data_IF_977650816781
#
_entry.id   IF_977650816781
#
_cell.length_a   1.000
_cell.length_b   1.000
_cell.length_c   1.000
_cell.angle_alpha   90.00
_cell.angle_beta   90.00
_cell.angle_gamma   90.00
#
_symmetry.space_group_name_H-M   'P 1'
#
loop_
_entity.id
_entity.type
_entity.pdbx_description
1 polymer ?
#
# COMPACT_ATOMS: atom_id res chain seq x y z
N UNK A 1 -21.95 -29.35 -0.32
CA UNK A 1 -21.78 -28.22 -1.26
C UNK A 1 -23.14 -27.26 -0.12
N UNK A 2 -24.05 -27.57 0.82
CA UNK A 2 -24.97 -26.48 1.66
C UNK A 2 -24.10 -25.47 2.43
N UNK A 3 -22.86 -26.08 3.21
CA UNK A 3 -22.14 -24.98 4.03
C UNK A 3 -21.41 -24.10 3.15
N UNK A 4 -21.24 -24.67 1.91
CA UNK A 4 -20.30 -22.91 0.93
C UNK A 4 -21.43 -22.31 0.49
N UNK A 5 -22.65 -22.63 0.67
CA UNK A 5 -23.77 -21.60 -0.30
C UNK A 5 -24.29 -20.84 0.55
N UNK A 6 -24.36 -20.67 1.92
CA UNK A 6 -25.20 -20.17 2.61
C UNK A 6 -24.09 -18.92 2.89
N UNK A 7 -24.30 -17.94 2.00
CA UNK A 7 -23.25 -16.18 1.90
C UNK A 7 -24.33 -15.26 1.97
N UNK A 8 -24.43 -15.09 3.92
CA UNK A 8 -24.26 -13.72 4.18
C UNK A 8 -23.25 -12.60 4.67
N UNK A 9 -22.09 -13.24 3.67
CA UNK A 9 -20.99 -12.78 4.48
C UNK A 9 -19.98 -11.59 3.32
N UNK A 10 -21.04 -12.12 2.03
CA UNK A 10 -20.08 -11.25 1.01
C UNK A 10 -21.16 -9.87 0.54
N UNK A 11 -22.18 -10.18 1.23
CA UNK A 11 -22.92 -8.49 1.46
C UNK A 11 -22.79 -7.59 2.55
N UNK A 12 -21.82 -8.41 3.21
CA UNK A 12 -21.54 -7.47 4.45
C UNK A 12 -20.37 -6.28 3.79
N UNK A 13 -19.34 -6.83 2.78
CA UNK A 13 -18.16 -6.37 2.43
C UNK A 13 -18.23 -5.83 1.13
N UNK A 14 -19.36 -5.58 0.26
CA UNK A 14 -19.65 -5.27 -1.06
C UNK A 14 -20.72 -4.01 -1.65
N UNK A 15 -20.86 -3.76 -0.42
CA UNK A 15 -22.32 -2.62 -0.94
C UNK A 15 -21.49 -1.32 0.01
N UNK A 16 -21.75 -0.46 -0.96
CA UNK A 16 -22.16 0.88 -0.47
C UNK A 16 -23.14 1.22 0.09
N UNK A 17 -23.26 2.26 1.12
CA UNK A 17 -24.49 2.78 2.18
C UNK A 17 -25.71 3.04 1.59
N UNK A 18 -26.84 2.48 2.07
CA UNK A 18 -28.05 3.08 1.67
C UNK A 18 -29.03 2.27 2.35
N UNK A 19 -29.38 3.04 3.81
CA UNK A 19 -30.48 2.07 4.43
C UNK A 19 -30.06 1.77 6.00
N UNK A 20 -30.52 1.96 6.73
CA UNK A 20 -30.83 1.16 8.46
C UNK A 20 -31.73 0.52 8.72
N UNK A 21 -32.31 0.07 7.97
CA UNK A 21 -33.23 -1.34 7.72
C UNK A 21 -32.97 -2.47 7.24
N UNK A 22 -31.89 -1.96 6.16
CA UNK A 22 -31.05 -3.02 5.53
C UNK A 22 -30.73 -3.89 6.62
N UNK A 23 -29.68 -3.21 7.46
CA UNK A 23 -28.67 -3.94 8.71
C UNK A 23 -29.86 -4.76 9.47
N UNK A 24 -30.72 -4.18 9.97
CA UNK A 24 -31.24 -5.10 11.31
C UNK A 24 -31.72 -5.99 10.94
N UNK A 25 -32.39 -6.40 9.39
CA UNK A 25 -32.66 -7.23 8.48
C UNK A 25 -31.59 -8.38 8.28
N UNK A 26 -30.36 -7.82 7.81
CA UNK A 26 -29.22 -8.87 8.03
C UNK A 26 -28.57 -9.30 9.06
N UNK A 27 -28.57 -8.39 10.07
CA UNK A 27 -28.63 -9.11 11.22
C UNK A 27 -29.29 -10.39 11.70
N UNK A 28 -30.89 -10.36 11.51
CA UNK A 28 -30.95 -11.08 12.15
C UNK A 28 -31.55 -12.39 11.16
N UNK A 29 -30.90 -12.05 9.44
CA UNK A 29 -30.58 -13.71 8.63
C UNK A 29 -29.64 -14.53 9.38
N UNK A 30 -27.99 -13.16 9.76
CA UNK A 30 -27.07 -13.95 9.69
C UNK A 30 -27.07 -14.80 11.26
N UNK A 31 -28.18 -14.07 11.88
CA UNK A 31 -28.11 -14.74 13.17
C UNK A 31 -28.67 -15.57 13.26
N UNK A 32 -30.18 -15.74 12.16
CA UNK A 32 -30.44 -17.22 11.87
C UNK A 32 -29.62 -18.32 11.60
N UNK A 33 -29.08 -17.42 10.22
CA UNK A 33 -27.84 -18.66 9.79
C UNK A 33 -26.98 -19.48 10.77
N UNK A 34 -25.96 -18.13 11.04
CA UNK A 34 -25.56 -18.99 12.26
C UNK A 34 -25.71 -19.19 13.24
N UNK A 35 -27.03 -19.68 13.56
CA UNK A 35 -27.65 -20.15 14.72
C UNK A 35 -28.22 -21.79 14.29
N UNK A 36 -28.55 -21.83 12.85
CA UNK A 36 -28.77 -23.09 12.08
C UNK A 36 -27.20 -23.98 12.06
N UNK A 37 -26.78 -23.32 11.57
CA UNK A 37 -25.17 -24.02 11.82
C UNK A 37 -24.90 -24.48 12.58
N UNK A 38 -25.02 -23.69 14.18
CA UNK A 38 -24.65 -24.20 15.09
C UNK A 38 -25.16 -25.32 15.72
N UNK A 39 -26.29 -25.48 15.42
CA UNK A 39 -27.11 -26.28 15.97
C UNK A 39 -27.35 -27.75 15.05
N UNK A 40 -26.90 -27.65 13.45
CA UNK A 40 -27.18 -28.55 12.86
C UNK A 40 -25.49 -29.62 12.56
N UNK A 41 -24.81 -29.17 13.01
CA UNK A 41 -23.08 -29.17 12.70
C UNK A 41 -22.37 -29.21 14.06
N UNK A 42 -21.24 -29.97 14.32
CA UNK A 42 -20.63 -30.15 15.48
C UNK A 42 -19.71 -28.84 15.04
N UNK A 43 -18.95 -28.17 16.35
CA UNK A 43 -17.87 -27.09 16.59
C UNK A 43 -16.91 -27.22 15.67
N UNK A 44 -16.23 -28.53 15.96
CA UNK A 44 -15.31 -28.63 14.71
C UNK A 44 -15.47 -28.99 13.38
N UNK A 45 -16.74 -29.79 12.97
CA UNK A 45 -17.22 -29.28 11.31
C UNK A 45 -17.33 -28.35 10.79
N UNK A 46 -17.84 -26.82 11.55
CA UNK A 46 -17.89 -26.00 11.12
C UNK A 46 -16.77 -25.41 10.93
N UNK A 47 -16.02 -25.04 12.18
CA UNK A 47 -13.94 -25.43 12.12
C UNK A 47 -13.71 -25.30 11.11
N UNK A 48 -13.58 -26.59 10.36
CA UNK A 48 -12.90 -27.13 9.33
C UNK A 48 -13.81 -26.61 8.21
N UNK A 49 -14.39 -26.74 7.71
CA UNK A 49 -14.98 -26.14 6.62
C UNK A 49 -15.14 -24.78 6.43
N UNK A 50 -15.39 -24.23 7.80
CA UNK A 50 -15.40 -22.18 7.39
C UNK A 50 -13.85 -22.17 7.12
N UNK A 51 -12.91 -22.41 7.58
CA UNK A 51 -11.80 -22.07 7.53
C UNK A 51 -11.13 -22.24 6.00
N UNK A 52 -11.53 -23.65 5.49
CA UNK A 52 -11.33 -23.58 4.37
C UNK A 52 -12.19 -22.60 3.32
N UNK A 53 -13.53 -22.69 3.61
CA UNK A 53 -13.91 -21.50 2.69
C UNK A 53 -13.75 -20.52 2.67
N UNK A 54 -13.21 -19.98 3.85
CA UNK A 54 -12.91 -18.34 4.03
C UNK A 54 -11.47 -18.46 3.43
N UNK A 55 -10.52 -19.49 3.03
CA UNK A 55 -9.26 -19.01 1.86
C UNK A 55 -9.26 -19.17 0.77
N UNK A 56 -10.62 -20.34 0.22
CA UNK A 56 -11.52 -20.14 -1.40
C UNK A 56 -11.68 -18.66 -1.24
N UNK A 57 -12.75 -18.32 -0.53
CA UNK A 57 -13.48 -16.96 -0.80
C UNK A 57 -12.30 -15.92 -0.89
N UNK A 58 -11.25 -15.65 0.07
CA UNK A 58 -10.53 -14.56 0.45
C UNK A 58 -9.37 -14.40 0.02
N UNK A 59 -8.66 -15.89 -0.56
CA UNK A 59 -7.48 -16.26 -1.09
C UNK A 59 -7.69 -16.39 -2.50
N UNK A 60 -7.87 -17.83 -2.95
CA UNK A 60 -8.11 -18.38 -4.16
C UNK A 60 -8.42 -17.88 -4.74
N UNK A 61 -10.19 -17.86 -5.02
CA UNK A 61 -11.08 -16.74 -5.88
C UNK A 61 -10.78 -15.56 -6.46
N UNK A 62 -10.29 -14.42 -5.35
CA UNK A 62 -9.97 -13.28 -5.83
C UNK A 62 -8.43 -13.50 -6.55
N UNK A 63 -7.29 -14.38 -6.05
CA UNK A 63 -6.04 -14.55 -6.61
C UNK A 63 -6.28 -14.50 -8.32
N UNK A 64 -7.45 -15.66 -8.59
CA UNK A 64 -7.95 -16.09 -9.94
C UNK A 64 -7.80 -14.91 -10.91
N UNK A 65 -9.31 -14.25 -10.04
CA UNK A 65 -9.86 -13.45 -10.55
C UNK A 65 -8.88 -12.14 -11.02
N UNK A 66 -7.74 -11.82 -10.32
CA UNK A 66 -6.77 -10.69 -10.46
C UNK A 66 -5.93 -11.46 -11.42
N UNK A 67 -5.21 -12.58 -12.01
CA UNK A 67 -4.49 -13.39 -12.76
C UNK A 67 -5.68 -13.21 -14.46
N UNK A 68 -6.70 -13.14 -14.09
CA UNK A 68 -7.44 -13.18 -15.56
C UNK A 68 -7.41 -11.71 -16.10
N UNK A 69 -7.98 -11.33 -14.85
CA UNK A 69 -7.49 -9.44 -15.32
C UNK A 69 -6.25 -8.88 -15.87
N UNK A 70 -5.31 -9.34 -14.91
CA UNK A 70 -3.86 -9.21 -14.93
C UNK A 70 -3.23 -9.66 -16.99
N UNK A 71 -4.16 -10.86 -17.29
CA UNK A 71 -3.69 -11.54 -18.29
C UNK A 71 -4.57 -11.57 -19.73
N UNK A 72 -5.65 -11.08 -19.13
CA UNK A 72 -7.12 -9.99 -20.57
C UNK A 72 -6.66 -8.81 -21.01
N UNK A 73 -6.43 -7.82 -19.75
CA UNK A 73 -6.21 -6.53 -20.02
C UNK A 73 -4.79 -6.18 -19.35
N UNK A 74 -3.50 -6.85 -20.03
CA UNK A 74 -2.41 -6.20 -19.37
C UNK A 74 -1.69 -4.77 -18.93
N UNK A 75 -1.96 -4.17 -20.18
CA UNK A 75 -2.36 -2.55 -20.73
C UNK A 75 -2.98 -1.62 -18.79
N UNK A 76 -4.10 -1.74 -18.63
CA UNK A 76 -5.27 -1.38 -17.77
C UNK A 76 -4.44 -1.75 -16.12
N UNK A 77 -3.87 -3.23 -16.44
CA UNK A 77 -3.56 -3.91 -14.88
C UNK A 77 -2.41 -2.99 -14.80
N UNK A 78 -1.11 -2.85 -15.39
CA UNK A 78 0.46 -1.99 -15.34
C UNK A 78 -0.28 -0.45 -14.99
N UNK A 79 -0.72 0.22 -15.46
CA UNK A 79 -1.75 1.52 -15.06
C UNK A 79 -1.93 1.27 -13.63
N UNK A 80 -2.09 0.30 -12.91
CA UNK A 80 -2.70 0.01 -11.68
C UNK A 80 -2.27 -0.57 -10.66
N UNK A 81 -1.09 -0.84 -10.84
CA UNK A 81 -0.54 -1.87 -10.27
C UNK A 81 0.66 -0.84 -9.73
N UNK A 82 1.38 -1.05 -8.47
CA UNK A 82 2.15 -0.02 -8.02
C UNK A 82 3.42 -0.57 -8.55
N UNK A 83 4.07 -2.04 -9.02
CA UNK A 83 5.02 -2.38 -9.75
C UNK A 83 5.14 -2.01 -11.27
N UNK A 84 4.02 -1.61 -12.01
CA UNK A 84 3.97 -1.31 -13.27
C UNK A 84 3.94 -2.65 -13.87
N UNK A 85 4.43 -2.77 -14.95
CA UNK A 85 4.49 -4.31 -16.04
C UNK A 85 5.52 -5.45 -15.12
N UNK A 86 6.19 -5.09 -13.97
CA UNK A 86 7.19 -6.07 -13.66
C UNK A 86 6.51 -6.72 -12.38
N UNK A 87 5.01 -6.14 -11.60
CA UNK A 87 4.14 -6.45 -10.85
C UNK A 87 3.04 -7.71 -11.92
N UNK A 88 3.36 -7.54 -13.16
CA UNK A 88 2.50 -8.31 -14.06
C UNK A 88 2.88 -10.11 -13.72
N UNK A 89 1.94 -10.84 -13.81
CA UNK A 89 2.19 -12.61 -13.95
C UNK A 89 3.02 -12.96 -15.22
N UNK A 90 3.87 -13.63 -15.15
CA UNK A 90 4.56 -13.90 -16.32
C UNK A 90 3.99 -14.73 -17.54
N UNK A 91 3.95 -14.60 -18.38
CA UNK A 91 2.75 -14.96 -19.54
C UNK A 91 3.01 -16.91 -19.99
N UNK A 92 4.62 -17.59 -19.16
CA UNK A 92 4.63 -19.16 -19.28
C UNK A 92 3.71 -19.61 -18.61
N UNK A 93 2.50 -20.52 -19.37
CA UNK A 93 1.22 -21.50 -18.58
C UNK A 93 2.33 -22.44 -17.59
N UNK A 94 3.22 -23.09 -18.33
CA UNK A 94 3.66 -24.05 -17.03
C UNK A 94 4.25 -23.51 -15.91
N UNK A 95 4.58 -22.44 -15.91
CA UNK A 95 5.14 -21.93 -14.52
C UNK A 95 3.71 -21.35 -13.81
N UNK A 96 3.14 -20.84 -14.57
CA UNK A 96 1.52 -20.41 -13.78
C UNK A 96 1.02 -21.44 -13.45
N UNK A 97 0.91 -22.30 -13.97
CA UNK A 97 0.34 -23.82 -13.49
C UNK A 97 0.85 -24.62 -12.24
N UNK A 98 2.25 -24.79 -12.23
CA UNK A 98 3.18 -24.87 -11.59
C UNK A 98 2.92 -24.07 -9.95
N UNK A 99 2.76 -22.84 -9.76
CA UNK A 99 2.67 -22.21 -8.82
C UNK A 99 1.56 -22.19 -8.43
N UNK A 100 -0.02 -22.08 -9.28
CA UNK A 100 -0.73 -22.91 -9.01
C UNK A 100 -1.22 -24.17 -8.26
N UNK A 101 -0.24 -25.32 -8.72
CA UNK A 101 -0.10 -26.45 -8.16
C UNK A 101 0.17 -26.46 -7.03
N UNK A 102 1.28 -25.59 -6.79
CA UNK A 102 1.96 -25.38 -5.39
C UNK A 102 1.23 -24.96 -4.33
N UNK A 103 0.77 -23.64 -4.85
CA UNK A 103 -0.03 -22.77 -3.50
C UNK A 103 -1.65 -23.80 -3.09
N UNK A 104 -2.36 -25.02 -3.97
CA UNK A 104 -3.34 -25.39 -3.87
C UNK A 104 -2.51 -26.32 -2.83
N UNK A 105 -1.39 -27.11 -2.71
CA UNK A 105 -1.01 -28.25 -2.03
C UNK A 105 -0.70 -27.24 -0.61
N UNK A 106 0.47 -26.08 -0.47
CA UNK A 106 0.23 -25.48 0.70
C UNK A 106 -1.13 -25.12 1.12
N UNK A 107 -1.74 -24.55 0.51
CA UNK A 107 -3.25 -24.37 1.55
C UNK A 107 -4.29 -25.53 1.82
N UNK A 108 -4.00 -26.85 0.72
CA UNK A 108 -4.52 -28.53 1.55
C UNK A 108 -3.24 -28.66 2.73
N UNK A 109 -1.83 -28.20 3.37
CA UNK A 109 -1.22 -28.52 3.97
C UNK A 109 -1.54 -27.60 5.71
N UNK A 110 -1.82 -26.34 5.43
CA UNK A 110 -2.31 -25.47 6.26
C UNK A 110 -3.56 -25.88 6.75
N UNK A 111 -4.36 -25.86 5.94
CA UNK A 111 -5.89 -26.66 6.44
C UNK A 111 -5.85 -28.11 7.03
N UNK A 112 -5.07 -28.81 6.22
CA UNK A 112 -4.81 -30.33 6.92
C UNK A 112 -3.89 -30.10 8.44
N UNK A 113 -3.01 -28.98 8.21
CA UNK A 113 -2.18 -28.92 10.09
C UNK A 113 -3.41 -28.63 10.75
N UNK A 114 -3.90 -27.36 10.39
CA UNK A 114 -4.90 -26.67 11.49
C UNK A 114 -6.05 -28.05 12.08
N UNK A 115 -6.41 -28.87 11.19
CA UNK A 115 -7.59 -29.94 11.26
C UNK A 115 -6.95 -30.86 11.85
N UNK A 116 -5.98 -31.43 11.82
CA UNK A 116 -4.79 -32.57 12.84
C UNK A 116 -5.03 -32.01 14.47
N UNK A 117 -4.94 -30.64 14.49
CA UNK A 117 -4.41 -29.93 15.89
C UNK A 117 -6.03 -29.86 16.34
N UNK A 118 -7.05 -29.41 15.71
CA UNK A 118 -8.56 -29.67 16.24
C UNK A 118 -8.91 -30.85 16.40
N UNK A 119 -8.61 -31.98 15.77
CA UNK A 119 -9.21 -33.18 16.17
C UNK A 119 -7.91 -33.35 16.74
N UNK A 120 -6.71 -33.69 17.12
CA UNK A 120 -5.82 -34.17 17.94
C UNK A 120 -6.86 -33.66 19.23
N UNK A 121 -6.46 -32.06 19.67
CA UNK A 121 -7.48 -31.33 20.69
C UNK A 121 -8.80 -31.86 20.85
N UNK A 122 -9.69 -31.99 19.90
CA UNK A 122 -10.91 -32.08 20.49
C UNK A 122 -11.44 -34.09 20.88
N UNK A 123 -10.33 -34.64 20.71
CA UNK A 123 -10.04 -36.02 20.93
C UNK A 123 -9.67 -36.50 22.60
N UNK A 124 -8.41 -35.76 22.74
CA UNK A 124 -7.89 -35.49 24.28
C UNK A 124 -8.57 -34.68 25.28
N UNK A 125 -9.16 -33.48 24.79
CA UNK A 125 -9.80 -32.66 25.75
C UNK A 125 -11.04 -32.95 25.69
N UNK A 126 -11.85 -33.47 24.70
CA UNK A 126 -13.78 -33.59 25.16
C UNK A 126 -14.20 -32.40 24.72
N UNK A 127 -13.52 -31.09 24.49
CA UNK A 127 -13.93 -29.97 23.84
C UNK A 127 -13.35 -29.48 22.43
N UNK A 128 -14.09 -28.71 22.01
CA UNK A 128 -13.41 -27.87 20.95
C UNK A 128 -12.62 -26.80 21.17
N UNK A 129 -11.79 -26.50 20.14
CA UNK A 129 -10.85 -25.18 20.75
C UNK A 129 -11.19 -24.00 20.73
N UNK A 130 -12.33 -23.38 19.85
CA UNK A 130 -12.55 -22.31 19.44
C UNK A 130 -14.23 -22.43 20.22
N UNK A 131 -14.40 -21.60 21.16
CA UNK A 131 -15.86 -21.70 21.56
C UNK A 131 -16.85 -21.18 20.25
N UNK A 132 -18.10 -22.22 20.55
CA UNK A 132 -19.05 -22.13 19.42
C UNK A 132 -20.34 -22.46 20.06
N UNK A 133 -21.03 -21.21 20.09
CA UNK A 133 -22.25 -20.99 20.58
C UNK A 133 -23.33 -20.12 19.61
N UNK A 134 -24.56 -20.51 19.75
CA UNK A 134 -25.55 -20.06 19.10
C UNK A 134 -25.85 -18.33 19.23
N UNK A 135 -25.31 -18.23 20.65
CA UNK A 135 -25.34 -16.72 21.02
C UNK A 135 -23.62 -15.82 20.37
N UNK A 136 -24.66 -14.89 19.78
CA UNK A 136 -23.15 -14.08 19.23
C UNK A 136 -22.06 -13.32 20.31
N UNK A 137 -21.24 -13.15 19.49
CA UNK A 137 -19.94 -12.61 20.97
C UNK A 137 -20.32 -11.10 21.06
N UNK A 138 -19.95 -10.49 21.97
CA UNK A 138 -20.40 -9.21 22.56
C UNK A 138 -19.49 -8.23 21.26
N UNK A 139 -19.76 -7.11 20.58
CA UNK A 139 -18.98 -5.87 20.04
C UNK A 139 -17.89 -6.07 20.41
N UNK A 140 -17.94 -5.80 21.93
CA UNK A 140 -16.49 -5.38 22.60
C UNK A 140 -15.77 -6.49 22.71
N UNK A 141 -16.06 -7.40 23.04
CA UNK A 141 -15.80 -8.56 23.29
C UNK A 141 -14.72 -8.99 21.82
N UNK A 142 -15.45 -9.16 20.90
CA UNK A 142 -15.44 -9.18 19.26
C UNK A 142 -13.87 -8.21 18.92
N UNK A 143 -14.12 -7.04 19.63
CA UNK A 143 -13.07 -5.70 19.25
C UNK A 143 -11.58 -6.30 19.96
N UNK A 144 -12.04 -6.59 21.00
CA UNK A 144 -11.12 -7.17 22.03
C UNK A 144 -10.07 -7.99 21.72
N UNK A 145 -10.86 -9.02 20.96
CA UNK A 145 -10.30 -10.49 20.53
C UNK A 145 -9.53 -10.02 19.46
N UNK A 146 -10.02 -9.23 18.75
CA UNK A 146 -9.01 -9.25 17.00
C UNK A 146 -8.22 -8.28 17.10
N UNK A 147 -8.47 -7.08 18.21
CA UNK A 147 -7.21 -6.01 18.20
C UNK A 147 -5.88 -6.86 18.93
N UNK A 148 -6.30 -7.89 19.84
CA UNK A 148 -4.76 -8.89 20.34
C UNK A 148 -4.66 -9.78 19.17
N UNK A 149 -5.27 -10.45 18.90
CA UNK A 149 -4.63 -11.11 17.73
C UNK A 149 -3.92 -10.48 16.25
N UNK A 150 -4.53 -9.64 15.90
CA UNK A 150 -3.44 -8.76 14.78
C UNK A 150 -2.43 -7.86 15.50
N UNK A 151 -2.14 -7.56 17.02
CA UNK A 151 -0.98 -6.97 16.97
C UNK A 151 0.07 -8.37 17.28
N UNK A 152 -0.69 -9.74 17.95
CA UNK A 152 -0.04 -10.69 18.13
C UNK A 152 0.82 -11.33 16.74
N UNK A 153 -0.22 -11.33 15.49
CA UNK A 153 0.24 -11.34 14.11
C UNK A 153 0.88 -10.65 14.18
N UNK A 154 1.22 -8.89 13.81
CA UNK A 154 2.37 -8.01 13.56
C UNK A 154 3.44 -8.82 14.00
N UNK A 155 3.35 -8.61 15.34
CA UNK A 155 4.66 -9.88 16.25
C UNK A 155 4.99 -10.12 15.81
N UNK A 156 4.24 -11.39 15.60
CA UNK A 156 5.24 -12.93 15.27
C UNK A 156 4.99 -12.95 13.64
N UNK A 157 4.52 -12.26 12.68
CA UNK A 157 4.89 -12.41 11.66
C UNK A 157 6.25 -11.40 10.86
N UNK A 158 6.50 -10.30 11.93
CA UNK A 158 7.82 -9.66 12.27
C UNK A 158 9.30 -10.80 12.05
N UNK A 159 9.41 -10.94 13.42
CA UNK A 159 9.71 -11.72 13.90
C UNK A 159 10.76 -13.01 13.18
N UNK A 160 9.48 -13.89 13.11
CA UNK A 160 9.90 -15.08 11.98
C UNK A 160 10.03 -14.43 10.37
N UNK A 161 9.55 -13.51 9.78
CA UNK A 161 10.33 -13.25 8.52
C UNK A 161 11.45 -12.97 9.02
N UNK A 162 11.82 -11.59 9.47
CA UNK A 162 12.83 -10.93 9.60
C UNK A 162 14.04 -12.11 10.20
N UNK A 163 13.73 -12.96 11.22
CA UNK A 163 15.05 -13.41 11.71
C UNK A 163 14.80 -15.10 11.49
N UNK A 164 13.88 -15.53 11.24
CA UNK A 164 14.06 -16.66 11.18
C UNK A 164 13.87 -17.57 9.00
N UNK A 165 13.49 -16.68 8.55
CA UNK A 165 12.80 -16.63 6.95
C UNK A 165 13.65 -15.92 6.63
N UNK A 166 14.53 -14.68 6.75
CA UNK A 166 15.77 -14.04 6.36
C UNK A 166 17.09 -14.05 7.30
N UNK A 167 16.74 -15.05 7.97
CA UNK A 167 18.35 -15.71 8.28
C UNK A 167 19.63 -15.88 7.81
N UNK A 168 20.34 -15.12 7.93
CA UNK A 168 21.72 -15.66 7.47
C UNK A 168 22.00 -17.27 7.33
N UNK A 169 21.51 -17.36 5.93
CA UNK A 169 21.42 -18.54 5.61
C UNK A 169 22.95 -20.10 6.01
N UNK A 170 22.79 -20.76 6.52
CA UNK A 170 23.88 -22.12 7.05
C UNK A 170 23.38 -23.22 6.43
N UNK A 171 23.35 -23.20 5.39
CA UNK A 171 23.03 -24.04 4.26
C UNK A 171 21.84 -24.06 3.24
N UNK A 172 22.13 -25.35 2.05
CA UNK A 172 21.00 -25.42 1.24
C UNK A 172 19.51 -25.57 1.94
N UNK A 173 19.28 -26.26 2.78
CA UNK A 173 18.02 -26.39 3.37
C UNK A 173 17.40 -26.18 4.48
N UNK A 174 18.03 -24.86 4.96
CA UNK A 174 17.37 -24.26 6.03
C UNK A 174 16.50 -23.70 5.39
N UNK A 175 15.00 -22.98 5.98
CA UNK A 175 14.16 -22.23 6.13
C UNK A 175 14.10 -20.96 5.46
N UNK A 176 15.25 -20.27 5.12
CA UNK A 176 15.48 -19.40 4.90
C UNK A 176 16.46 -19.64 3.55
N UNK A 177 17.14 -20.07 3.32
CA UNK A 177 17.08 -20.83 1.90
C UNK A 177 16.15 -21.23 1.12
N UNK A 178 15.16 -21.81 1.92
CA UNK A 178 13.96 -22.50 0.79
C UNK A 178 13.32 -21.53 0.69
N UNK A 179 13.21 -20.41 1.79
CA UNK A 179 12.01 -19.16 1.73
C UNK A 179 12.41 -18.44 0.57
N UNK A 180 13.93 -18.15 0.54
CA UNK A 180 14.23 -17.64 -0.65
C UNK A 180 14.81 -18.07 -2.15
N UNK A 181 14.80 -19.05 -2.15
CA UNK A 181 14.76 -20.03 -3.54
C UNK A 181 12.75 -20.31 -3.96
N UNK A 182 11.95 -20.21 -2.97
CA UNK A 182 10.85 -20.50 -3.61
C UNK A 182 9.96 -18.85 -3.51
N UNK A 183 9.96 -18.26 -2.41
CA UNK A 183 9.10 -16.29 -2.62
C UNK A 183 10.20 -15.58 -2.83
N UNK A 184 11.40 -16.17 -3.49
CA UNK A 184 12.26 -14.79 -3.83
C UNK A 184 13.16 -15.39 -5.04
N UNK A 185 12.18 -16.22 -5.67
CA UNK A 185 12.93 -16.90 -7.38
C UNK A 185 12.79 -16.13 -8.37
N UNK A 186 11.89 -14.77 -8.37
CA UNK A 186 11.97 -13.25 -9.00
C UNK A 186 12.40 -12.10 -8.19
N UNK A 187 13.20 -11.35 -8.69
CA UNK A 187 13.59 -10.14 -8.21
C UNK A 187 12.43 -8.98 -8.78
N UNK A 188 10.77 -9.41 -8.12
CA UNK A 188 10.16 -8.28 -8.89
C UNK A 188 8.93 -8.60 -7.58
N UNK A 189 7.92 -7.48 -7.43
CA UNK A 189 6.76 -7.34 -6.94
C UNK A 189 5.94 -8.42 -7.27
N UNK A 190 5.22 -9.01 -6.28
CA UNK A 190 4.34 -10.23 -6.50
C UNK A 190 3.34 -10.11 -7.36
N UNK A 191 2.43 -11.25 -7.77
CA UNK A 191 1.49 -11.27 -8.15
C UNK A 191 0.26 -12.16 -6.96
N UNK A 192 -0.83 -12.07 -7.35
CA UNK A 192 -1.71 -12.50 -6.18
C UNK A 192 -1.85 -14.21 -5.97
N UNK A 193 -1.13 -15.07 -6.84
CA UNK A 193 -0.77 -16.51 -6.76
C UNK A 193 -0.12 -16.38 -5.73
N UNK A 194 1.33 -15.52 -6.02
CA UNK A 194 2.19 -15.78 -4.93
C UNK A 194 2.38 -16.02 -3.37
N UNK A 195 0.86 -15.65 -2.62
CA UNK A 195 0.61 -15.66 -1.68
C UNK A 195 0.88 -16.99 -0.79
N UNK A 196 0.48 -18.02 -1.43
CA UNK A 196 0.53 -19.61 -1.33
C UNK A 196 1.98 -20.02 -2.07
N UNK A 197 2.14 -19.32 -2.66
CA UNK A 197 3.40 -19.92 -3.48
C UNK A 197 4.84 -19.87 -3.14
N UNK A 198 5.31 -21.06 -2.11
CA UNK A 198 6.24 -20.61 -1.07
C UNK A 198 6.87 -22.30 -0.81
N UNK A 199 7.99 -22.36 -0.45
CA UNK A 199 7.91 -23.73 0.00
C UNK A 199 7.33 -23.72 1.21
N UNK A 200 6.98 -24.91 1.25
CA UNK A 200 5.78 -25.59 2.70
C UNK A 200 6.27 -25.37 3.73
N UNK A 201 7.50 -25.57 4.36
CA UNK A 201 8.09 -25.41 5.54
C UNK A 201 7.89 -23.64 5.91
N UNK A 202 8.87 -23.28 5.22
CA UNK A 202 8.64 -21.86 5.20
C UNK A 202 6.84 -20.91 4.98
N UNK A 203 6.48 -21.73 3.87
CA UNK A 203 4.80 -20.73 3.84
C UNK A 203 3.84 -21.00 5.50
N UNK A 204 4.02 -22.38 6.25
CA UNK A 204 3.75 -22.69 7.42
C UNK A 204 3.81 -21.92 8.12
N UNK A 205 5.28 -21.55 8.57
CA UNK A 205 5.92 -20.60 9.51
C UNK A 205 5.54 -19.07 8.82
N UNK A 206 5.40 -18.83 8.12
CA UNK A 206 5.32 -17.43 7.55
C UNK A 206 3.34 -17.00 7.81
N UNK A 207 2.78 -18.56 7.05
CA UNK A 207 1.13 -17.69 6.87
C UNK A 207 0.16 -18.42 7.97
N UNK A 208 0.85 -19.37 8.79
CA UNK A 208 -0.03 -20.27 9.75
C UNK A 208 -0.03 -19.43 11.07
N UNK A 209 1.76 -20.45 11.52
CA UNK A 209 1.90 -19.83 13.36
C UNK A 209 2.17 -18.27 13.32
N UNK A 210 1.88 -16.77 12.66
CA UNK A 210 1.33 -15.94 12.88
C UNK A 210 -0.13 -15.70 13.25
N UNK A 211 -0.83 -16.42 12.99
CA UNK A 211 -2.49 -16.58 12.91
C UNK A 211 -2.79 -17.67 13.79
N UNK A 212 -2.38 -18.93 14.14
CA UNK A 212 -2.92 -19.70 14.64
C UNK A 212 -2.85 -20.28 16.15
N UNK A 213 -1.18 -20.12 16.36
CA UNK A 213 -1.01 -20.23 17.79
C UNK A 213 -1.68 -18.93 18.55
N UNK A 214 -1.48 -17.76 18.62
CA UNK A 214 -2.02 -16.64 19.18
C UNK A 214 -4.07 -17.26 19.13
N UNK A 215 -4.39 -17.72 18.52
CA UNK A 215 -5.46 -17.96 18.29
C UNK A 215 -5.95 -19.48 19.14
N UNK A 216 -4.79 -19.82 19.46
CA UNK A 216 -5.13 -21.42 20.25
C UNK A 216 -5.08 -20.59 21.71
N UNK A 217 -4.25 -19.84 21.91
CA UNK A 217 -3.72 -19.33 23.25
C UNK A 217 -4.96 -18.52 24.18
N UNK A 218 -5.35 -17.58 23.05
CA UNK A 218 -6.55 -16.90 23.10
C UNK A 218 -8.19 -17.77 23.44
N UNK A 219 -8.25 -18.47 22.70
CA UNK A 219 -9.56 -19.53 22.48
C UNK A 219 -10.85 -18.50 22.42
N UNK A 220 -10.84 -17.82 21.56
CA UNK A 220 -11.99 -16.48 21.06
C UNK A 220 -13.28 -17.65 20.86
N UNK A 221 -14.41 -16.80 20.23
CA UNK A 221 -15.38 -17.25 19.64
C UNK A 221 -14.85 -17.89 18.31
N UNK A 222 -15.83 -18.79 17.82
CA UNK A 222 -15.50 -19.61 16.42
C UNK A 222 -15.60 -18.16 15.05
N UNK A 223 -16.81 -17.23 15.33
CA UNK A 223 -16.87 -16.35 14.69
C UNK A 223 -15.79 -15.01 14.70
N UNK A 224 -15.27 -14.82 16.02
CA UNK A 224 -14.29 -14.04 16.19
C UNK A 224 -13.22 -14.56 15.18
N UNK A 225 -12.52 -16.01 15.41
CA UNK A 225 -11.32 -16.44 14.64
C UNK A 225 -11.72 -17.06 13.35
N UNK A 226 -12.79 -16.98 12.90
CA UNK A 226 -13.33 -16.75 11.29
C UNK A 226 -13.09 -15.41 10.87
N UNK A 227 -13.81 -14.30 11.40
CA UNK A 227 -13.45 -13.01 10.98
C UNK A 227 -11.98 -12.20 11.07
N UNK A 228 -11.06 -12.68 11.88
CA UNK A 228 -9.62 -12.41 12.10
C UNK A 228 -9.10 -13.41 10.71
N UNK A 229 -9.39 -14.28 10.76
CA UNK A 229 -8.39 -15.19 8.99
C UNK A 229 -9.03 -14.31 8.31
N UNK A 230 -10.42 -14.45 7.71
CA UNK A 230 -11.01 -13.46 6.63
C UNK A 230 -10.17 -12.22 6.05
N UNK A 231 -10.48 -11.28 7.06
CA UNK A 231 -9.58 -10.35 7.53
C UNK A 231 -7.70 -10.34 6.71
N UNK A 232 -7.39 -11.36 7.56
CA UNK A 232 -5.89 -11.33 7.49
C UNK A 232 -5.86 -12.30 5.46
N UNK A 233 -6.65 -12.82 5.73
CA UNK A 233 -6.51 -13.62 4.26
C UNK A 233 -6.93 -12.57 2.64
N UNK A 234 -7.63 -11.81 3.15
CA UNK A 234 -8.04 -10.71 2.21
C UNK A 234 -6.87 -9.36 2.17
N UNK A 235 -6.54 -9.10 3.20
CA UNK A 235 -5.57 -8.09 3.42
C UNK A 235 -4.46 -8.72 2.39
N UNK A 236 -3.87 -10.05 2.75
CA UNK A 236 -2.70 -10.44 2.15
C UNK A 236 -2.41 -10.69 0.91
N UNK A 237 -3.90 -11.37 0.30
CA UNK A 237 -4.09 -11.09 -1.25
C UNK A 237 -4.26 -9.94 -1.53
N UNK A 238 -4.65 -9.16 -1.16
CA UNK A 238 -5.21 -7.56 -1.63
C UNK A 238 -3.58 -6.88 -2.15
N UNK A 239 -2.32 -7.00 -0.98
CA UNK A 239 -1.21 -6.27 -0.73
C UNK A 239 -0.37 -7.72 -1.77
N UNK A 240 -0.54 -8.75 -1.85
CA UNK A 240 0.49 -9.93 -2.87
C UNK A 240 -0.22 -9.58 -4.33
N UNK A 241 -1.51 -9.33 -4.33
CA UNK A 241 -2.18 -8.62 -6.56
C UNK A 241 -1.18 -7.54 -6.73
N UNK A 242 -0.56 -7.22 -6.28
CA UNK A 242 0.22 -5.73 -6.16
C UNK A 242 -0.52 -3.82 -6.81
N UNK A 243 -2.06 -4.37 -6.53
CA UNK A 243 -2.84 -3.09 -6.82
C UNK A 243 -3.00 -2.50 -5.17
N UNK A 244 -2.76 -1.19 -5.81
CA UNK A 244 -2.50 -0.16 -4.35
C UNK A 244 -3.31 0.42 -4.22
N UNK A 245 -4.40 0.78 -4.87
CA UNK A 245 -6.23 1.30 -5.01
C UNK A 245 -7.17 -0.04 -5.49
N UNK A 246 -7.78 -0.17 -4.43
CA UNK A 246 -8.73 -1.23 -4.71
C UNK A 246 -10.49 -0.44 -4.70
N UNK A 247 -11.25 -0.35 -5.23
CA UNK A 247 -12.44 0.60 -5.25
C UNK A 247 -12.65 0.29 -3.97
N UNK A 248 -13.11 1.14 -2.82
CA UNK A 248 -13.85 1.00 -1.16
C UNK A 248 -12.37 0.63 -0.45
N UNK A 249 -11.21 0.45 -0.70
CA UNK A 249 -10.02 -0.20 0.23
C UNK A 249 -9.16 0.23 0.20
N UNK A 250 -8.42 1.36 0.70
CA UNK A 250 -7.23 2.21 0.75
C UNK A 250 -5.81 1.07 1.59
N UNK A 251 -5.23 0.20 0.42
CA UNK A 251 -4.54 -0.55 0.60
C UNK A 251 -2.37 0.30 0.46
N UNK A 252 -2.63 1.16 -0.54
CA UNK A 252 -1.38 1.68 -1.23
C UNK A 252 -0.10 1.39 -0.48
N UNK A 253 0.12 1.77 1.19
CA UNK A 253 1.40 1.11 2.54
C UNK A 253 1.17 0.13 2.13
N UNK A 254 0.45 -1.19 2.37
CA UNK A 254 0.87 -2.02 2.58
C UNK A 254 1.80 -2.71 1.56
N UNK A 255 0.62 -2.88 -0.20
CA UNK A 255 0.86 -2.98 -1.06
C UNK A 255 2.59 -2.37 -1.46
N UNK A 256 2.76 -1.53 -1.50
CA UNK A 256 4.15 -0.87 -1.94
C UNK A 256 5.42 -1.27 -0.77
N UNK A 257 4.82 -1.86 0.71
CA UNK A 257 5.78 -2.26 1.53
C UNK A 257 6.15 -3.84 0.93
N UNK A 258 5.10 -4.40 0.44
CA UNK A 258 5.14 -5.97 -0.11
C UNK A 258 5.74 -6.06 -1.62
N UNK A 259 5.00 -5.48 -2.36
CA UNK A 259 6.02 -5.29 -3.45
C UNK A 259 7.70 -5.02 -3.21
N UNK A 260 7.90 -3.91 -2.21
CA UNK A 260 9.50 -3.20 -2.12
C UNK A 260 10.13 -4.72 -1.44
N UNK A 261 9.32 -5.80 -0.33
CA UNK A 261 10.02 -6.60 -0.09
C UNK A 261 10.17 -7.82 -1.41
N UNK A 262 9.49 -7.97 -1.79
CA UNK A 262 10.22 -9.06 -2.74
C UNK A 262 10.76 -8.48 -3.61
N UNK A 263 10.75 -7.22 -4.45
CA UNK A 263 11.40 -6.85 -5.50
C UNK A 263 12.85 -6.62 -4.80
N UNK A 264 12.93 -6.26 -3.81
CA UNK A 264 14.15 -6.20 -2.97
C UNK A 264 14.83 -7.35 -2.53
N UNK A 265 14.05 -8.68 -2.61
CA UNK A 265 14.85 -9.95 -2.76
C UNK A 265 15.11 -9.84 -0.93
N UNK A 266 13.93 -9.69 -0.01
CA UNK A 266 13.59 -9.92 0.97
C UNK A 266 14.70 -8.87 2.13
N UNK A 267 15.08 -7.70 2.26
CA UNK A 267 16.09 -7.15 2.61
C UNK A 267 15.47 -5.86 3.24
N UNK A 268 13.82 -5.63 3.62
CA UNK A 268 13.36 -5.14 4.53
C UNK A 268 11.94 -5.17 4.02
N UNK A 269 10.70 -4.74 4.85
CA UNK A 269 9.45 -4.23 4.60
C UNK A 269 8.63 -6.37 5.23
N UNK A 270 9.12 -6.49 6.45
CA UNK A 270 8.95 -7.95 6.75
C UNK A 270 7.34 -8.03 7.25
N UNK A 271 7.39 -7.21 8.24
CA UNK A 271 5.65 -6.70 9.09
C UNK A 271 4.74 -6.88 7.86
N UNK A 272 3.61 -7.56 8.66
CA UNK A 272 2.04 -6.93 7.67
C UNK A 272 1.62 -5.62 7.79
N UNK A 273 1.92 -4.96 8.70
CA UNK A 273 1.65 -3.24 8.68
C UNK A 273 2.56 -2.37 8.14
N UNK A 274 3.85 -3.23 8.97
CA UNK A 274 4.97 -2.16 8.82
C UNK A 274 4.89 -1.52 10.01
N UNK A 275 4.23 -1.62 10.79
CA UNK A 275 4.61 -1.08 12.47
C UNK A 275 6.30 -1.22 12.78
N UNK A 276 6.16 -2.71 12.61
CA UNK A 276 7.59 -3.42 13.48
C UNK A 276 8.90 -3.17 12.76
N UNK A 277 8.39 -2.99 11.19
CA UNK A 277 9.30 -2.03 10.02
C UNK A 277 9.84 -1.02 10.38
N UNK A 278 9.37 0.02 10.92
CA UNK A 278 9.25 1.38 10.99
C UNK A 278 10.12 1.11 12.88
N UNK A 279 9.54 0.74 13.52
CA UNK A 279 10.51 0.60 15.05
C UNK A 279 11.46 0.31 15.08
N UNK A 280 12.39 -0.65 14.19
CA UNK A 280 13.16 -1.30 13.54
C UNK A 280 14.12 -1.31 12.78
N UNK A 281 13.96 -0.22 12.21
CA UNK A 281 14.53 1.25 10.56
C UNK A 281 14.16 0.10 9.77
N UNK A 282 13.71 -0.92 9.77
CA UNK A 282 13.94 -2.09 8.13
C UNK A 282 12.52 -1.69 7.17
N UNK A 283 12.25 -0.73 7.76
CA UNK A 283 11.20 -0.23 6.53
C UNK A 283 12.42 0.44 5.28
N UNK A 284 12.41 -0.39 4.13
CA UNK A 284 12.82 0.30 2.79
C UNK A 284 11.93 0.46 2.17
N UNK A 285 12.44 1.66 1.37
CA UNK A 285 12.43 2.10 -0.25
C UNK A 285 13.72 2.01 -0.56
N UNK A 286 13.47 0.74 -1.32
CA UNK A 286 14.71 -0.10 -2.30
C UNK A 286 16.76 0.70 -1.69
N UNK A 287 16.61 -0.41 -0.73
CA UNK A 287 18.18 -0.32 -0.10
C UNK A 287 18.98 0.73 -0.12
N UNK A 288 19.66 -0.37 -1.71
CA UNK A 288 20.38 0.41 -2.37
C UNK A 288 20.12 1.36 -3.41
N UNK A 289 19.32 2.19 -3.57
CA UNK A 289 18.92 3.11 -4.19
C UNK A 289 18.06 4.37 -3.69
N UNK A 290 18.93 5.54 -4.10
CA UNK A 290 18.62 6.87 -3.31
C UNK A 290 18.47 7.37 -5.11
N UNK A 291 18.20 8.73 -4.69
CA UNK A 291 17.95 9.55 -5.93
C UNK A 291 18.98 10.19 -6.38
N UNK A 292 20.01 9.66 -6.42
CA UNK A 292 21.17 9.95 -7.60
C UNK A 292 20.90 8.83 -8.06
N UNK A 293 20.78 7.40 -7.86
CA UNK A 293 20.88 6.22 -9.04
C UNK A 293 19.06 6.69 -9.39
N UNK A 294 18.13 7.41 -8.85
CA UNK A 294 17.16 7.55 -9.68
C UNK A 294 17.58 8.47 -10.90
N UNK A 295 18.15 9.24 -10.47
CA UNK A 295 18.35 10.47 -11.64
C UNK A 295 19.40 9.73 -13.00
N UNK A 296 20.72 8.84 -12.50
CA UNK A 296 21.45 8.09 -12.97
C UNK A 296 20.36 7.38 -14.41
N UNK A 297 19.06 6.70 -14.05
CA UNK A 297 18.47 6.39 -14.63
C UNK A 297 17.43 7.44 -15.79
N UNK A 298 16.83 8.38 -14.90
CA UNK A 298 16.01 9.34 -15.62
C UNK A 298 16.98 10.23 -16.68
N UNK A 299 17.93 10.46 -16.64
CA UNK A 299 18.92 10.75 -17.99
C UNK A 299 19.11 9.79 -19.36
N UNK A 300 18.88 8.51 -18.79
CA UNK A 300 18.99 7.93 -19.81
C UNK A 300 17.77 7.99 -20.79
N UNK A 301 16.47 8.65 -19.90
CA UNK A 301 15.43 8.76 -20.73
C UNK A 301 14.97 9.91 -21.41
N UNK A 302 16.29 10.70 -21.82
CA UNK A 302 16.64 11.83 -22.34
C UNK A 302 16.95 11.62 -23.98
N UNK A 303 17.32 10.39 -24.19
CA UNK A 303 18.03 9.89 -25.20
C UNK A 303 16.99 9.00 -26.13
N UNK A 304 16.49 8.53 -25.35
CA UNK A 304 15.00 7.83 -26.09
C UNK A 304 13.74 8.55 -26.68
N UNK A 305 14.08 9.91 -26.31
CA UNK A 305 13.18 11.13 -26.72
C UNK A 305 11.67 10.80 -26.20
N UNK A 306 11.96 9.97 -25.01
CA UNK A 306 10.40 10.16 -24.23
C UNK A 306 10.22 11.12 -23.56
N UNK A 307 11.06 12.03 -22.89
CA UNK A 307 11.20 13.31 -22.11
C UNK A 307 12.31 14.07 -22.95
N UNK A 308 11.97 15.50 -22.99
CA UNK A 308 12.88 16.35 -23.87
C UNK A 308 13.92 16.96 -22.66
N UNK A 309 13.64 17.37 -21.38
CA UNK A 309 14.59 17.40 -20.41
C UNK A 309 13.83 16.71 -19.01
N UNK A 310 14.75 16.45 -18.10
CA UNK A 310 14.74 15.96 -16.50
C UNK A 310 14.85 17.53 -15.59
N UNK A 311 14.45 17.04 -14.73
CA UNK A 311 14.12 18.12 -13.30
C UNK A 311 14.22 17.40 -12.26
N UNK A 312 14.68 18.57 -10.77
CA UNK A 312 14.07 18.11 -9.73
C UNK A 312 12.83 18.27 -8.84
N UNK A 313 12.56 18.17 -7.67
CA UNK A 313 11.44 19.14 -7.00
C UNK A 313 11.55 19.07 -5.60
N UNK A 314 11.71 19.93 -4.56
CA UNK A 314 11.81 20.08 -3.34
C UNK A 314 13.37 19.63 -2.88
N UNK A 315 14.37 19.84 -3.64
CA UNK A 315 15.58 19.77 -3.18
C UNK A 315 16.30 21.01 -3.03
N UNK A 316 16.62 20.91 -1.59
CA UNK A 316 17.54 22.18 -1.08
C UNK A 316 19.24 22.09 -1.46
N UNK A 317 19.54 23.42 -1.24
CA UNK A 317 21.21 23.33 -1.75
C UNK A 317 21.88 21.69 -1.41
N UNK A 318 21.78 21.02 -0.05
CA UNK A 318 22.35 19.70 -0.13
C UNK A 318 21.91 18.75 -0.60
N UNK A 319 20.98 18.76 -1.10
CA UNK A 319 20.62 18.24 -1.72
C UNK A 319 20.80 18.52 -3.76
N UNK A 320 20.97 19.20 -3.83
CA UNK A 320 21.27 19.44 -5.23
C UNK A 320 23.18 19.46 -5.36
N UNK A 321 23.96 19.92 -4.06
CA UNK A 321 25.12 19.52 -4.06
C UNK A 321 25.41 18.11 -3.88
N UNK A 322 24.85 16.92 -3.71
CA UNK A 322 25.12 15.94 -3.52
C UNK A 322 24.84 15.36 -5.12
N UNK A 323 23.92 15.08 -5.52
CA UNK A 323 23.37 15.07 -7.10
C UNK A 323 24.60 15.76 -7.61
N UNK A 324 25.03 17.03 -7.99
CA UNK A 324 26.02 17.05 -9.36
C UNK A 324 27.61 17.07 -8.64
N UNK A 325 27.76 16.72 -7.94
CA UNK A 325 28.92 16.10 -7.15
C UNK A 325 29.38 14.79 -7.19
N UNK A 326 28.01 13.52 -7.71
CA UNK A 326 28.30 12.66 -7.91
C UNK A 326 28.73 12.44 -9.58
N UNK A 327 29.27 11.21 -9.34
CA UNK A 327 30.03 10.91 -10.71
C UNK A 327 29.02 10.63 -11.75
N UNK A 328 28.02 10.02 -11.54
CA UNK A 328 27.24 9.61 -12.48
C UNK A 328 25.90 10.58 -13.07
N UNK A 329 26.22 11.71 -12.32
CA UNK A 329 25.19 13.22 -12.65
C UNK A 329 26.11 13.62 -13.78
N UNK A 330 25.65 13.28 -15.31
CA UNK A 330 26.21 14.08 -16.32
C UNK A 330 25.72 15.36 -17.29
N UNK A 331 24.20 15.39 -16.69
CA UNK A 331 23.04 15.97 -16.91
C UNK A 331 22.89 17.07 -15.65
N UNK A 332 23.41 18.46 -15.45
CA UNK A 332 22.66 19.27 -14.86
C UNK A 332 20.66 19.54 -14.68
N UNK A 333 19.82 19.19 -13.73
CA UNK A 333 18.85 19.61 -13.83
C UNK A 333 18.20 20.84 -14.65
N UNK A 334 17.09 20.40 -15.48
CA UNK A 334 17.20 21.60 -16.16
C UNK A 334 16.06 22.75 -15.25
N UNK A 335 15.17 22.22 -14.44
CA UNK A 335 14.20 22.43 -13.47
C UNK A 335 14.73 21.85 -11.86
N UNK A 336 14.56 23.40 -10.47
CA UNK A 336 13.60 22.33 -9.40
C UNK A 336 12.84 23.35 -9.28
N UNK A 337 11.41 22.17 -9.00
CA UNK A 337 10.35 22.69 -8.98
C UNK A 337 10.12 22.87 -7.35
N UNK A 338 9.70 24.56 -6.38
CA UNK A 338 10.02 24.11 -4.86
C UNK A 338 8.42 25.06 -4.61
N UNK A 339 8.30 25.30 -3.18
CA UNK A 339 7.25 25.88 -2.82
C UNK A 339 7.95 27.14 -2.55
N UNK A 340 7.19 28.53 -3.33
CA UNK A 340 7.71 29.94 -3.33
C UNK A 340 6.47 30.79 -3.50
N UNK A 341 6.17 31.32 -2.40
CA UNK A 341 5.29 32.91 -2.21
C UNK A 341 5.92 33.23 -1.34
N UNK A 342 5.28 34.83 -0.87
CA UNK A 342 5.98 35.89 -0.30
C UNK A 342 6.56 35.10 1.00
N UNK A 343 5.42 34.26 1.68
CA UNK A 343 5.78 34.36 3.17
C UNK A 343 7.05 32.90 2.92
N UNK A 344 7.40 32.05 1.92
CA UNK A 344 8.01 31.16 1.93
C UNK A 344 9.30 31.63 0.48
N UNK A 345 10.08 32.87 0.55
CA UNK A 345 10.81 33.37 -0.90
C UNK A 345 11.85 32.48 -1.36
N UNK A 346 13.01 31.85 -0.18
CA UNK A 346 13.81 31.01 -0.48
C UNK A 346 15.28 31.86 -1.32
N UNK A 347 15.38 33.15 -1.17
CA UNK A 347 16.36 33.37 -2.09
C UNK A 347 17.58 32.77 -2.09
N UNK A 348 18.26 32.22 -1.11
CA UNK A 348 19.61 31.37 -0.87
C UNK A 348 19.44 30.50 -2.20
N UNK A 349 18.20 30.16 -2.46
CA UNK A 349 17.90 28.46 -3.02
C UNK A 349 17.79 28.89 -4.81
N UNK A 350 17.20 29.97 -4.56
CA UNK A 350 16.85 30.61 -6.06
C UNK A 350 17.85 31.21 -6.64
N UNK A 351 19.34 31.81 -6.08
CA UNK A 351 20.50 32.24 -6.00
C UNK A 351 21.01 30.85 -6.78
N UNK A 352 21.03 30.26 -5.61
CA UNK A 352 22.05 28.47 -6.05
C UNK A 352 21.63 27.94 -7.01
N UNK A 353 20.43 27.97 -7.46
CA UNK A 353 19.81 27.27 -8.42
C UNK A 353 20.53 27.99 -9.90
N UNK A 354 20.06 29.46 -9.80
CA UNK A 354 20.73 30.40 -11.15
C UNK A 354 21.85 29.75 -10.83
N UNK A 355 22.83 30.10 -10.29
CA UNK A 355 24.82 29.98 -10.32
C UNK A 355 24.67 28.67 -10.91
N UNK A 356 23.93 27.35 -10.79
CA UNK A 356 24.01 26.31 -11.22
C UNK A 356 23.44 25.88 -12.69
N UNK A 357 22.58 26.66 -13.24
CA UNK A 357 21.60 26.82 -14.84
C UNK A 357 20.36 26.52 -14.04
N UNK A 358 20.20 26.19 -12.99
CA UNK A 358 18.87 25.17 -13.07
C UNK A 358 18.06 26.27 -12.83
N UNK A 359 16.49 26.45 -13.54
CA UNK A 359 15.23 27.34 -13.37
C UNK A 359 14.61 26.87 -12.38
N UNK A 360 14.27 27.98 -11.89
CA UNK A 360 13.02 27.31 -10.39
C UNK A 360 11.68 28.07 -11.08
N UNK A 361 10.81 26.57 -10.17
CA UNK A 361 9.46 26.86 -11.22
C UNK A 361 8.28 26.49 -9.43
N UNK A 362 8.26 27.82 -9.21
CA UNK A 362 6.78 28.43 -8.13
C UNK A 362 5.95 27.35 -7.67
N UNK A 363 5.95 26.31 -7.49
CA UNK A 363 4.88 25.64 -7.07
C UNK A 363 3.92 26.02 -5.70
N UNK A 364 2.70 26.02 -5.31
CA UNK A 364 2.02 27.13 -4.11
C UNK A 364 2.22 28.40 -4.41
N UNK A 365 2.29 28.95 -5.32
CA UNK A 365 2.77 30.35 -5.87
C UNK A 365 1.64 31.51 -5.05
N UNK A 366 0.56 30.72 -4.54
CA UNK A 366 -0.55 31.16 -4.15
C UNK A 366 -0.94 30.91 -2.63
N UNK A 367 -0.19 29.95 -2.14
CA UNK A 367 0.26 30.06 -0.68
C UNK A 367 -0.99 28.65 -0.55
N UNK A 368 -1.51 28.06 -1.30
CA UNK A 368 -2.45 26.94 -0.98
C UNK A 368 -3.98 27.50 -0.54
N UNK A 369 -4.82 26.30 -0.26
CA UNK A 369 -5.70 26.76 0.41
C UNK A 369 -6.06 27.38 0.91
N UNK A 370 -7.09 28.82 1.60
CA UNK A 370 -7.07 28.88 3.09
C UNK A 370 -5.85 29.88 3.47
N UNK A 371 -4.66 30.36 2.61
CA UNK A 371 -3.51 31.35 2.59
C UNK A 371 -3.67 32.18 3.29
N UNK A 372 -3.27 32.45 4.18
CA UNK A 372 -2.95 33.80 5.18
C UNK A 372 -3.06 34.98 4.06
N UNK A 373 -2.18 34.76 3.32
CA UNK A 373 -1.85 35.55 2.36
C UNK A 373 -2.74 36.78 1.80
N UNK A 374 -4.12 35.60 1.70
CA UNK A 374 -5.05 36.66 1.61
C UNK A 374 -5.91 37.63 1.97
N UNK A 375 -5.27 37.57 3.31
CA UNK A 375 -5.41 38.29 4.35
C UNK A 375 -4.48 39.77 4.70
N UNK A 376 -3.28 39.59 3.64
CA UNK A 376 -2.32 40.07 4.14
C UNK A 376 -2.49 41.40 3.77
N UNK A 377 -2.54 42.88 4.49
CA UNK A 377 -2.65 44.09 4.22
C UNK A 377 -2.04 45.19 2.79
N UNK A 378 -0.44 44.10 2.87
CA UNK A 378 0.05 44.61 2.29
C UNK A 378 -0.26 44.22 0.78
N UNK A 379 -0.60 43.00 0.69
CA UNK A 379 -0.11 42.35 -0.34
C UNK A 379 -2.18 43.42 -1.16
N UNK A 380 -3.02 43.28 -0.14
CA UNK A 380 -4.13 43.53 -0.25
C UNK A 380 -4.28 45.67 -1.04
N UNK A 381 -3.43 46.21 -0.45
CA UNK A 381 -3.15 47.52 -0.97
C UNK A 381 -2.24 47.54 -2.19
N UNK A 382 -1.52 46.63 -2.64
CA UNK A 382 -0.24 46.52 -3.89
C UNK A 382 -1.93 46.46 -4.32
N UNK A 383 -2.43 45.33 -4.63
CA UNK A 383 -3.33 44.95 -5.47
C UNK A 383 -4.63 45.71 -5.89
N UNK A 384 -4.97 46.63 -4.90
CA UNK A 384 -5.64 47.83 -5.32
C UNK A 384 -4.86 48.87 -5.81
N UNK A 385 -4.20 49.14 -5.09
CA UNK A 385 -3.48 50.64 -6.02
C UNK A 385 -3.06 49.95 -7.58
N UNK A 386 -2.50 48.96 -7.89
CA UNK A 386 -2.81 48.37 -9.11
C UNK A 386 -3.95 47.90 -9.83
N UNK A 387 -5.03 48.16 -9.51
CA UNK A 387 -6.31 47.75 -10.17
C UNK A 387 -6.21 46.07 -10.44
N UNK A 388 -5.47 45.76 -9.62
CA UNK A 388 -5.32 44.29 -9.95
C UNK A 388 -6.04 43.01 -8.71
N UNK A 389 -5.87 41.51 -9.31
CA UNK A 389 -6.56 41.05 -7.54
C UNK A 389 -4.86 40.75 -7.30
N UNK A 390 -5.42 40.39 -5.74
CA UNK A 390 -4.53 39.96 -4.61
C UNK A 390 -3.96 38.79 -5.36
N UNK A 391 -4.41 37.42 -6.38
CA UNK A 391 -3.66 36.56 -7.03
C UNK A 391 -2.57 36.80 -8.45
N UNK A 392 -3.23 37.66 -9.01
CA UNK A 392 -2.44 38.41 -10.12
C UNK A 392 -1.23 39.06 -9.73
N UNK A 393 -0.88 40.08 -8.58
CA UNK A 393 0.01 39.91 -7.56
C UNK A 393 1.16 39.47 -7.31
N UNK A 394 0.70 38.23 -6.54
CA UNK A 394 1.55 36.87 -6.03
C UNK A 394 2.06 35.88 -7.46
N UNK A 395 1.01 36.03 -8.67
CA UNK A 395 1.80 35.00 -10.06
C UNK A 395 2.92 36.33 -10.48
N UNK A 396 2.75 37.67 -10.29
CA UNK A 396 3.12 38.69 -10.68
C UNK A 396 4.98 39.07 -10.19
N UNK A 397 5.11 38.44 -8.82
CA UNK A 397 5.95 38.67 -7.70
C UNK A 397 6.39 37.41 -7.65
N UNK A 398 6.01 36.26 -8.27
CA UNK A 398 6.99 34.83 -8.51
C UNK A 398 7.60 35.12 -9.59
N UNK A 399 7.01 35.59 -10.39
CA UNK A 399 7.35 36.18 -12.53
C UNK A 399 8.40 36.74 -12.18
N UNK A 400 8.42 38.14 -11.35
CA UNK A 400 9.44 39.11 -11.55
C UNK A 400 11.16 38.89 -10.69
N UNK A 401 11.04 37.48 -9.70
CA UNK A 401 12.14 37.22 -9.13
C UNK A 401 12.59 35.94 -9.90
N UNK A 402 12.21 35.90 -11.40
CA UNK A 402 13.20 35.05 -12.40
C UNK A 402 12.45 32.99 -12.46
N UNK A 403 11.39 33.13 -11.77
CA UNK A 403 11.20 31.94 -11.48
C UNK A 403 9.33 31.63 -12.52
N UNK A 404 9.31 30.58 -13.08
CA UNK A 404 8.23 30.24 -13.56
C UNK A 404 6.76 29.92 -11.86
N UNK A 405 5.63 30.58 -12.74
CA UNK A 405 5.02 29.74 -11.54
C UNK A 405 3.84 28.67 -12.24
N UNK A 406 2.85 27.97 -11.47
CA UNK A 406 1.83 27.13 -11.87
C UNK A 406 0.88 27.23 -10.49
N UNK A 407 0.04 27.99 -10.69
CA UNK A 407 -1.16 28.06 -9.83
C UNK A 407 -1.98 27.45 -10.22
N UNK A 408 -2.84 26.62 -9.51
CA UNK A 408 -4.26 25.85 -9.73
C UNK A 408 -5.05 26.88 -9.27
N UNK A 409 -6.11 26.39 -10.46
CA UNK A 409 -7.70 26.37 -10.36
C UNK A 409 -8.13 25.83 -11.01
N UNK A 410 -9.76 25.56 -10.60
CA UNK A 410 -10.72 24.95 -10.83
C UNK A 410 -11.88 25.95 -11.77
N UNK A 411 -11.82 26.93 -11.42
CA UNK A 411 -12.83 27.66 -12.19
C UNK A 411 -12.27 28.80 -13.28
N UNK A 412 -13.25 28.76 -14.52
CA UNK A 412 -12.29 29.12 -15.90
C UNK A 412 -12.38 30.67 -15.79
N UNK A 413 -12.80 30.88 -14.69
CA UNK A 413 -12.81 32.69 -14.89
C UNK A 413 -11.36 33.13 -14.42
N UNK A 414 -11.25 32.23 -13.01
CA UNK A 414 -9.92 32.47 -12.19
C UNK A 414 -8.72 32.05 -13.19
N UNK A 415 -8.70 30.79 -14.02
CA UNK A 415 -8.04 30.57 -14.93
C UNK A 415 -7.48 31.94 -15.59
N UNK A 416 -8.71 32.58 -16.49
CA UNK A 416 -8.09 33.34 -17.46
C UNK A 416 -7.56 34.44 -16.73
N UNK A 417 -8.03 34.86 -15.60
CA UNK A 417 -7.38 36.14 -14.76
C UNK A 417 -5.73 35.77 -14.30
N UNK A 418 -5.61 34.65 -14.50
CA UNK A 418 -3.73 33.89 -13.54
C UNK A 418 -3.26 34.82 -14.86
N UNK A 419 -3.60 34.27 -16.74
CA UNK A 419 -3.21 34.60 -17.30
C UNK A 419 -2.94 36.10 -18.05
N UNK A 420 -3.93 37.03 -17.11
CA UNK A 420 -3.89 38.48 -17.00
C UNK A 420 -2.58 39.15 -16.56
N UNK A 421 -1.61 38.75 -16.78
CA UNK A 421 -0.24 38.84 -16.33
C UNK A 421 0.84 40.30 -16.91
N UNK A 422 0.00 40.26 -18.32
CA UNK A 422 1.10 41.11 -19.59
C UNK A 422 0.59 42.53 -18.98
N UNK A 423 1.76 43.40 -19.69
CA UNK A 423 1.46 45.21 -19.53
C UNK A 423 1.20 46.32 -18.24
N UNK A 424 1.71 45.17 -17.18
CA UNK A 424 2.13 45.95 -16.01
C UNK A 424 3.07 45.34 -15.07
N UNK A 425 3.60 46.25 -14.05
CA UNK A 425 4.49 45.48 -13.37
C UNK A 425 4.66 45.67 -12.07
N UNK A 426 5.47 45.10 -10.96
CA UNK A 426 5.51 45.54 -9.67
C UNK A 426 6.44 46.00 -9.70
N UNK A 427 7.17 47.52 -8.76
CA UNK A 427 7.98 48.11 -8.72
C UNK A 427 9.42 47.31 -7.86
N UNK A 428 10.13 47.55 -7.55
CA UNK A 428 11.21 46.57 -6.81
C UNK A 428 10.69 47.00 -5.50
N UNK A 429 9.96 48.32 -4.85
CA UNK A 429 9.92 48.66 -3.20
C UNK A 429 9.02 47.48 -3.46
N UNK A 430 7.59 47.46 -3.96
CA UNK A 430 6.73 46.43 -3.69
C UNK A 430 7.16 44.67 -4.08
N UNK A 431 7.89 44.79 -4.81
CA UNK A 431 8.69 43.40 -4.19
C UNK A 431 9.16 43.16 -3.26
N UNK A 432 9.53 44.03 -2.68
CA UNK A 432 10.93 43.87 -1.20
C UNK A 432 10.12 43.94 0.09
N UNK A 433 8.72 44.88 -0.37
CA UNK A 433 7.85 44.95 0.74
C UNK A 433 7.13 43.29 1.04
#
# INVERSE_FOLDING_TARGET
MDLLMSLPIISYFLAPSVTSWSTSLNLLFFYMTWTTLVLSHSALKIELMGTLGLRLVFWLLPSLVFLLFDTLIPILAESLKYGGTSALPPTDPVFLARTLGLSIVNLALAVGLEAGISIAWTTAFQTPIFTTSTTLPFPWQLVKHITILLAARELITYYLHARVLHAPSRGRNSLAALHKKHAHHRSAPPFSLLLFADHPLPFLVHRVLPLYPPSLALRPHLLTYFLFVGLCTLEETLATSGYSTVPGIMMGGITRRTAGHYAGGGRGNYGAWGLLDWAHGTSKHHPDWDFVDTWREMQKLVGTGKVRNIGVSNFGIKNLERLLNDPSCKTVPAVNQIELHPCNPSPKLLEYNASKGIHSTAYSCLGSTDSPLYKNETLLNIAKAKGKTPQQVLLLWGLSRGTSVIPKSVSKERIAANYELDGWELTDDEIKQ
#
